data_IF_771152109683
#
_entry.id   IF_771152109683
#
_cell.length_a   1.000
_cell.length_b   1.000
_cell.length_c   1.000
_cell.angle_alpha   90.00
_cell.angle_beta   90.00
_cell.angle_gamma   90.00
#
_symmetry.space_group_name_H-M   'P 1'
#
loop_
_entity.id
_entity.type
_entity.pdbx_description
1 polymer ?
#
# COMPACT_ATOMS: atom_id res chain seq x y z
N UNK A 1 -13.03 -59.15 -6.26
CA UNK A 1 -12.55 -58.45 -4.91
C UNK A 1 -11.97 -57.22 -5.18
N UNK A 2 -10.36 -57.93 -5.64
CA UNK A 2 -9.57 -57.00 -5.34
C UNK A 2 -9.22 -55.41 -6.15
N UNK A 3 -10.52 -55.30 -7.03
CA UNK A 3 -10.56 -53.99 -7.95
C UNK A 3 -11.38 -52.81 -6.83
N UNK A 4 -12.12 -53.71 -5.90
CA UNK A 4 -13.38 -52.73 -5.17
C UNK A 4 -12.15 -52.77 -3.72
N UNK A 5 -11.24 -53.44 -3.72
CA UNK A 5 -10.22 -52.82 -2.53
C UNK A 5 -9.30 -51.51 -3.19
N UNK A 6 -9.10 -51.38 -4.26
CA UNK A 6 -8.35 -50.49 -4.86
C UNK A 6 -9.33 -49.46 -4.81
N UNK A 7 -10.37 -49.21 -5.52
CA UNK A 7 -11.03 -48.23 -5.42
C UNK A 7 -11.65 -47.41 -3.96
N UNK A 8 -11.54 -48.24 -2.70
CA UNK A 8 -11.63 -48.11 -1.60
C UNK A 8 -10.41 -47.26 -1.02
N UNK A 9 -9.79 -47.44 -0.75
CA UNK A 9 -8.09 -47.22 -0.50
C UNK A 9 -8.13 -45.64 -1.21
N UNK A 10 -8.54 -45.64 -2.45
CA UNK A 10 -7.82 -44.45 -3.32
C UNK A 10 -9.09 -43.70 -3.03
N UNK A 11 -10.23 -43.79 -2.94
CA UNK A 11 -11.63 -42.88 -1.70
C UNK A 11 -10.70 -42.64 -0.11
N UNK A 12 -10.09 -43.69 0.44
CA UNK A 12 -9.86 -42.55 1.65
C UNK A 12 -8.81 -42.01 1.18
N UNK A 13 -7.69 -42.01 0.76
CA UNK A 13 -6.67 -41.01 0.50
C UNK A 13 -7.14 -39.39 -0.39
N UNK A 14 -8.30 -39.42 -0.87
CA UNK A 14 -8.65 -38.41 -1.21
C UNK A 14 -9.23 -37.59 -0.12
N UNK A 15 -10.18 -38.14 0.96
CA UNK A 15 -10.22 -37.57 2.02
C UNK A 15 -9.64 -36.74 3.03
N UNK A 16 -8.47 -37.65 2.97
CA UNK A 16 -7.25 -36.83 3.82
C UNK A 16 -6.98 -35.73 3.74
N UNK A 17 -7.17 -35.42 2.39
CA UNK A 17 -6.01 -34.44 1.83
C UNK A 17 -7.28 -32.84 1.68
N UNK A 18 -8.71 -32.70 2.03
CA UNK A 18 -9.24 -31.85 2.25
C UNK A 18 -9.44 -30.87 3.91
N UNK A 19 -8.17 -31.45 4.26
CA UNK A 19 -8.49 -30.64 5.67
C UNK A 19 -7.33 -29.45 5.81
N UNK A 20 -6.60 -28.98 4.69
CA UNK A 20 -5.28 -27.80 5.11
C UNK A 20 -5.59 -26.69 4.12
N UNK A 21 -6.91 -26.24 3.99
CA UNK A 21 -6.29 -24.28 3.89
C UNK A 21 -6.87 -23.72 4.78
N UNK A 22 -5.22 -23.55 4.49
CA UNK A 22 -5.26 -22.07 5.44
C UNK A 22 -6.21 -21.47 5.30
N UNK A 23 -7.01 -20.35 6.50
CA UNK A 23 -8.20 -19.26 6.05
C UNK A 23 -6.93 -17.86 5.93
N UNK A 24 -6.94 -17.47 4.15
CA UNK A 24 -5.96 -16.08 3.80
C UNK A 24 -6.04 -14.81 4.93
N UNK A 25 -5.32 -14.39 5.09
CA UNK A 25 -4.78 -13.77 6.42
C UNK A 25 -5.89 -12.58 6.16
N UNK A 26 -6.13 -11.30 7.20
CA UNK A 26 -7.17 -10.76 7.35
C UNK A 26 -6.91 -9.47 6.00
N UNK A 27 -7.71 -9.10 4.80
CA UNK A 27 -7.06 -8.07 4.48
C UNK A 27 -6.87 -6.69 5.24
N UNK A 28 -6.32 -5.84 4.82
CA UNK A 28 -5.79 -4.71 5.03
C UNK A 28 -6.57 -3.68 4.78
N UNK A 29 -7.25 -3.16 6.03
CA UNK A 29 -7.97 -2.27 5.93
C UNK A 29 -7.62 -1.20 5.75
N UNK A 30 -6.56 -0.63 5.36
CA UNK A 30 -6.03 0.78 4.95
C UNK A 30 -4.82 0.33 3.38
N UNK A 31 -5.56 0.51 2.53
CA UNK A 31 -4.76 -0.05 1.09
C UNK A 31 -3.19 0.85 1.12
N UNK A 32 -2.38 1.03 0.75
CA UNK A 32 -1.49 1.89 0.17
C UNK A 32 -1.21 1.91 -1.29
N UNK A 33 -1.18 2.80 -1.57
CA UNK A 33 -1.52 3.58 -3.16
C UNK A 33 0.02 4.25 -3.51
N UNK A 34 0.61 4.35 -4.60
CA UNK A 34 1.48 5.12 -5.41
C UNK A 34 1.11 5.86 -6.50
N UNK A 35 1.80 7.14 -6.12
CA UNK A 35 1.56 8.13 -7.58
C UNK A 35 3.14 8.03 -7.92
N UNK A 36 2.79 7.96 -9.39
CA UNK A 36 4.39 8.18 -10.35
C UNK A 36 4.19 9.93 -10.99
N UNK A 37 5.06 10.64 -11.22
CA UNK A 37 4.97 11.86 -12.27
C UNK A 37 6.08 11.48 -12.82
N UNK A 38 6.14 11.58 -14.39
CA UNK A 38 4.79 11.99 -15.39
C UNK A 38 4.18 10.47 -14.82
N UNK A 39 2.65 11.25 -15.42
CA UNK A 39 1.64 10.73 -15.28
C UNK A 39 1.39 9.40 -16.11
N UNK A 40 0.86 8.44 -15.88
CA UNK A 40 0.68 7.05 -15.90
C UNK A 40 2.53 6.21 -16.83
N UNK A 41 3.82 6.77 -16.22
CA UNK A 41 4.79 6.23 -16.45
C UNK A 41 4.93 4.98 -16.03
N UNK A 42 3.93 3.63 -15.16
CA UNK A 42 4.50 2.46 -15.14
C UNK A 42 3.39 1.71 -16.14
N UNK A 43 2.73 2.40 -17.19
CA UNK A 43 1.76 1.88 -18.12
C UNK A 43 2.73 2.28 -19.78
N UNK A 44 3.53 3.73 -19.32
CA UNK A 44 4.02 3.50 -20.73
C UNK A 44 5.48 2.82 -20.32
N UNK A 45 6.12 3.04 -19.45
CA UNK A 45 7.05 1.59 -19.42
C UNK A 45 6.71 0.32 -19.68
N UNK A 46 5.86 -0.45 -19.75
CA UNK A 46 5.27 -1.83 -19.76
C UNK A 46 4.57 -1.67 -21.62
N UNK A 47 4.64 -0.21 -22.33
CA UNK A 47 4.16 -0.27 -23.47
C UNK A 47 5.43 0.17 -24.44
N UNK A 48 6.57 0.05 -23.97
CA UNK A 48 8.10 0.54 -24.10
C UNK A 48 7.88 1.85 -25.07
N UNK A 49 6.97 2.47 -25.03
CA UNK A 49 6.91 4.19 -25.12
C UNK A 49 7.48 4.99 -24.09
N UNK A 50 8.83 4.55 -24.17
CA UNK A 50 8.85 5.88 -22.76
C UNK A 50 10.46 6.73 -23.34
N UNK A 51 9.43 8.05 -23.34
CA UNK A 51 9.87 9.35 -23.73
C UNK A 51 10.37 9.82 -22.56
N UNK A 52 10.35 9.44 -21.27
CA UNK A 52 10.62 10.58 -20.25
C UNK A 52 10.71 9.82 -18.91
N UNK A 53 11.55 10.24 -18.27
CA UNK A 53 12.89 9.28 -17.13
C UNK A 53 11.83 9.93 -15.81
N UNK A 54 11.64 8.86 -14.93
CA UNK A 54 10.72 8.96 -14.25
C UNK A 54 11.27 10.27 -13.31
N UNK A 55 10.02 11.50 -12.11
CA UNK A 55 10.80 12.24 -11.86
C UNK A 55 10.76 12.23 -10.23
N UNK A 56 9.47 11.79 -10.06
CA UNK A 56 8.89 11.23 -8.49
C UNK A 56 8.18 10.20 -8.52
N UNK A 57 8.20 9.56 -7.19
CA UNK A 57 7.30 9.02 -6.59
C UNK A 57 6.80 9.20 -5.45
N UNK A 58 5.39 9.18 -5.42
CA UNK A 58 4.68 9.20 -3.75
C UNK A 58 4.20 7.94 -3.21
N UNK A 59 4.85 6.96 -2.24
CA UNK A 59 3.91 6.36 -1.53
C UNK A 59 3.30 6.42 -0.38
N UNK A 60 1.63 6.39 -0.33
CA UNK A 60 0.96 6.88 0.54
C UNK A 60 -0.33 6.08 1.08
N UNK A 61 -0.59 5.73 2.47
CA UNK A 61 -1.69 5.14 2.66
C UNK A 61 -2.92 5.60 2.63
N UNK A 62 -4.09 5.30 2.06
CA UNK A 62 -5.45 5.84 2.08
C UNK A 62 -6.11 4.68 3.45
N UNK A 63 -6.09 5.82 4.58
CA UNK A 63 -7.21 5.22 5.56
C UNK A 63 -8.37 5.08 5.29
N UNK A 64 -9.12 4.15 5.06
CA UNK A 64 -10.85 4.38 5.09
C UNK A 64 -11.54 4.76 6.38
N UNK A 65 -12.42 5.98 6.09
CA UNK A 65 -13.14 6.61 7.27
C UNK A 65 -14.39 4.88 7.50
N UNK A 66 -14.00 3.87 8.08
CA UNK A 66 -14.96 3.26 8.78
C UNK A 66 -16.18 3.62 9.56
N UNK A 67 -16.81 4.43 8.82
CA UNK A 67 -18.00 4.72 9.64
C UNK A 67 -17.57 5.56 10.84
N UNK A 68 -16.58 5.90 11.41
CA UNK A 68 -15.73 6.68 12.57
C UNK A 68 -15.36 8.15 12.15
N UNK A 69 -16.02 9.22 13.47
CA UNK A 69 -15.78 10.17 13.39
C UNK A 69 -14.06 10.32 13.99
N UNK A 70 -13.04 11.07 12.90
CA UNK A 70 -11.50 10.63 12.71
C UNK A 70 -11.02 12.30 13.96
N UNK A 71 -11.75 13.27 12.91
CA UNK A 71 -11.54 14.49 13.65
C UNK A 71 -12.37 14.99 14.95
N UNK A 72 -11.89 14.96 16.04
CA UNK A 72 -12.31 15.74 16.94
C UNK A 72 -12.57 14.30 18.34
N UNK A 73 -12.14 13.21 17.33
CA UNK A 73 -12.23 11.95 19.07
C UNK A 73 -11.11 11.41 18.62
N UNK A 74 -10.72 10.59 17.56
CA UNK A 74 -9.13 10.22 17.80
C UNK A 74 -8.23 10.65 17.22
N UNK A 75 -8.34 11.85 16.94
CA UNK A 75 -7.32 12.86 16.40
C UNK A 75 -7.52 14.05 16.93
N UNK A 76 -6.71 14.57 18.20
CA UNK A 76 -7.08 15.98 18.69
C UNK A 76 -6.58 17.55 17.77
N UNK A 77 -7.29 18.20 17.63
CA UNK A 77 -6.14 19.46 16.72
C UNK A 77 -5.39 20.42 17.34
N UNK A 78 -4.49 20.16 17.05
CA UNK A 78 -2.92 20.89 17.96
C UNK A 78 -2.06 20.04 17.95
N UNK A 79 -2.65 18.68 18.20
CA UNK A 79 -1.30 17.48 18.62
C UNK A 79 -0.80 16.96 17.19
N UNK A 80 0.53 16.70 17.64
CA UNK A 80 1.28 15.89 16.32
C UNK A 80 0.92 14.45 16.31
N UNK A 81 0.41 14.14 15.28
CA UNK A 81 -0.74 12.86 14.92
C UNK A 81 -0.12 11.90 13.94
N UNK A 82 -0.01 10.87 14.09
CA UNK A 82 0.66 9.40 13.23
C UNK A 82 -0.64 9.29 12.12
N UNK A 83 -0.34 9.84 11.36
CA UNK A 83 -1.47 9.65 10.20
C UNK A 83 -1.14 8.43 9.89
N UNK A 84 -2.51 7.29 10.22
CA UNK A 84 -3.07 6.05 9.98
C UNK A 84 -1.90 4.83 10.55
N UNK A 85 -2.65 3.60 10.10
CA UNK A 85 -2.40 2.31 10.72
C UNK A 85 -1.52 1.16 10.07
N UNK A 86 -0.47 2.27 8.97
CA UNK A 86 0.55 1.29 8.26
C UNK A 86 1.89 2.57 8.28
N UNK A 87 2.21 2.43 7.32
CA UNK A 87 3.87 3.18 7.06
C UNK A 87 3.65 4.28 6.64
N UNK A 88 4.96 5.44 6.99
CA UNK A 88 4.67 6.84 6.72
C UNK A 88 4.58 7.37 5.19
N UNK A 89 4.10 8.21 5.13
CA UNK A 89 3.95 8.29 3.32
C UNK A 89 5.56 8.81 3.12
N UNK A 90 5.83 8.39 2.00
CA UNK A 90 7.32 8.39 1.24
C UNK A 90 6.70 9.19 0.01
N UNK A 91 8.12 9.86 -0.21
CA UNK A 91 8.15 10.70 -1.72
C UNK A 91 9.65 10.93 -1.57
N UNK A 92 9.74 9.77 -3.26
CA UNK A 92 11.35 9.63 -3.30
C UNK A 92 11.67 10.89 -4.69
N UNK A 93 12.23 11.65 -4.60
CA UNK A 93 12.94 12.34 -6.78
C UNK A 93 13.89 11.19 -6.98
N UNK A 94 13.69 11.14 -8.02
CA UNK A 94 14.67 10.41 -9.08
C UNK A 94 16.16 11.54 -9.88
N UNK A 95 15.03 12.76 -9.64
CA UNK A 95 16.51 13.90 -10.18
C UNK A 95 15.91 15.39 -9.23
N UNK A 96 17.09 16.13 -9.36
CA UNK A 96 17.26 17.36 -8.69
C UNK A 96 15.99 18.51 -9.34
N UNK A 97 15.17 18.33 -7.74
CA UNK A 97 14.10 19.02 -7.78
C UNK A 97 13.70 20.37 -6.78
N UNK A 98 13.05 21.41 -7.02
CA UNK A 98 13.58 22.72 -5.47
C UNK A 98 11.94 22.63 -5.07
N UNK A 99 11.71 22.19 -3.93
CA UNK A 99 10.41 22.65 -3.25
C UNK A 99 10.27 23.93 -2.60
N UNK A 100 9.89 24.92 -2.52
CA UNK A 100 9.83 25.65 -1.93
C UNK A 100 11.51 26.24 -2.25
N UNK A 101 11.93 26.88 -1.21
CA UNK A 101 13.54 27.39 -1.52
C UNK A 101 14.15 26.09 -0.94
N UNK A 102 14.08 25.04 -0.46
CA UNK A 102 14.78 23.98 -0.44
C UNK A 102 15.14 23.38 -1.38
N UNK A 103 16.60 22.78 -1.97
CA UNK A 103 16.73 22.18 -3.01
C UNK A 103 16.86 20.62 -2.70
N UNK A 104 16.39 19.71 -3.05
CA UNK A 104 16.47 18.47 -2.75
C UNK A 104 17.20 17.81 -3.84
N UNK A 105 18.20 16.87 -3.12
CA UNK A 105 19.63 16.53 -4.16
C UNK A 105 18.69 15.26 -4.95
N UNK A 106 19.34 14.36 -5.75
CA UNK A 106 18.78 13.32 -6.77
C UNK A 106 18.83 12.17 -5.75
N UNK A 107 17.68 11.11 -6.26
CA UNK A 107 17.69 10.46 -5.22
C UNK A 107 17.26 10.52 -3.52
N UNK A 108 16.31 11.39 -3.44
CA UNK A 108 15.96 11.80 -1.89
C UNK A 108 14.80 11.61 -1.81
N UNK A 109 14.87 10.06 -0.80
CA UNK A 109 13.68 10.21 0.02
C UNK A 109 13.43 10.91 1.19
N UNK A 110 11.80 11.53 1.41
CA UNK A 110 11.19 12.38 1.77
C UNK A 110 10.23 11.48 3.01
N UNK A 111 10.33 11.34 4.29
CA UNK A 111 9.30 10.48 5.44
C UNK A 111 8.66 11.89 5.74
N UNK A 112 7.63 11.50 5.93
CA UNK A 112 6.07 11.91 6.55
C UNK A 112 5.16 11.45 7.18
N UNK A 113 6.22 11.54 8.78
CA UNK A 113 5.48 10.55 9.38
C UNK A 113 4.60 11.28 10.39
N UNK A 114 4.38 12.18 10.42
CA UNK A 114 3.45 13.13 11.18
C UNK A 114 2.88 14.48 10.46
N UNK A 115 1.35 14.72 10.30
CA UNK A 115 1.10 15.57 9.81
C UNK A 115 0.09 16.84 11.07
N UNK A 116 0.62 17.65 11.34
CA UNK A 116 0.10 18.35 12.21
C UNK A 116 -1.85 19.06 11.38
N UNK A 117 -2.77 18.07 11.83
CA UNK A 117 -4.09 18.68 11.34
C UNK A 117 -4.51 20.46 12.05
N UNK A 118 -3.79 21.42 11.30
CA UNK A 118 -4.30 22.75 11.83
C UNK A 118 -5.78 22.71 11.18
N UNK A 119 -6.51 22.76 12.55
CA UNK A 119 -8.42 22.92 12.31
C UNK A 119 -8.01 24.32 11.41
N UNK A 120 -8.75 23.90 10.08
CA UNK A 120 -8.49 25.02 8.90
C UNK A 120 -9.64 24.68 7.71
N UNK A 121 -10.45 24.17 8.29
CA UNK A 121 -11.82 25.67 7.77
C UNK A 121 -13.31 25.08 8.83
#
# INVERSE_FOLDING_TARGET
>A
MKKIVVVFTLCFFIVTNGSAQATPPATNRSPMDAGYYPRNYPLLKIQDKFSERLLARIIYSRPQVNARVIFGNIIEYGKVCRLGDNEATEIEFYQKVKMGETKIKKAATLYMPFLTITSGC
#
